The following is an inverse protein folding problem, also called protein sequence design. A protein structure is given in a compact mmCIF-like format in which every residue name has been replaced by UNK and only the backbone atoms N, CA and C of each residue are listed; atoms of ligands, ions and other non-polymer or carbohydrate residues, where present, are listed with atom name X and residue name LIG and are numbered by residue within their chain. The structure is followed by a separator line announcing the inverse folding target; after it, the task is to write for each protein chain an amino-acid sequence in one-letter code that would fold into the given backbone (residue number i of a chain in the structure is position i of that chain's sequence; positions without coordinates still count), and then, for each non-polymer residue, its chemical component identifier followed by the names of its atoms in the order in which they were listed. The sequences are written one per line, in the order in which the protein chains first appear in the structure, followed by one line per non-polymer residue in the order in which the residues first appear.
data_IF_309827837955
#
_entry.id   IF_309827837955
#
_cell.length_a   1.000
_cell.length_b   1.000
_cell.length_c   1.000
_cell.angle_alpha   90.00
_cell.angle_beta   90.00
_cell.angle_gamma   90.00
#
_symmetry.space_group_name_H-M   'P 1'
#
loop_
_entity.id
_entity.type
_entity.pdbx_description
1 polymer ?
#
# COMPACT_ATOMS: atom_id res chain seq x y z
N UNK A 1 33.19 -1.33 11.28
CA UNK A 1 32.21 -0.82 12.16
C UNK A 1 30.90 -1.19 12.18
N UNK A 2 30.31 -1.11 13.69
CA UNK A 2 28.61 -1.29 13.14
C UNK A 2 28.12 -0.45 12.36
N UNK A 3 27.12 -1.61 11.74
CA UNK A 3 26.03 -1.07 10.77
C UNK A 3 24.58 0.14 11.45
N UNK A 4 25.10 0.98 10.86
CA UNK A 4 23.85 2.43 10.96
C UNK A 4 22.12 1.97 10.65
N UNK A 5 22.17 1.11 9.49
CA UNK A 5 20.84 0.88 8.86
C UNK A 5 20.59 0.35 9.22
N UNK A 6 18.84 0.53 10.18
CA UNK A 6 18.12 -0.61 10.53
C UNK A 6 17.09 -0.92 9.62
N UNK A 7 16.33 -2.05 9.93
CA UNK A 7 14.86 -2.87 8.94
C UNK A 7 13.99 -2.47 10.40
N UNK A 8 12.67 -2.05 9.41
CA UNK A 8 11.49 -2.13 9.85
C UNK A 8 10.49 -3.15 9.04
N UNK A 9 10.36 -4.37 9.08
CA UNK A 9 9.96 -6.02 8.71
C UNK A 9 8.21 -5.54 9.00
N UNK A 10 7.64 -6.04 7.78
CA UNK A 10 6.11 -6.24 8.05
C UNK A 10 5.91 -7.70 8.94
N UNK A 11 5.00 -7.57 9.35
CA UNK A 11 4.47 -9.00 10.36
C UNK A 11 2.94 -9.55 9.52
N UNK A 12 3.25 -10.96 9.63
CA UNK A 12 2.07 -11.85 9.02
C UNK A 12 1.54 -12.03 10.57
N UNK A 13 2.25 -11.71 11.38
CA UNK A 13 1.77 -12.76 12.63
C UNK A 13 1.93 -14.02 13.23
N UNK A 14 2.92 -14.73 11.97
CA UNK A 14 3.52 -15.93 12.74
C UNK A 14 4.89 -15.93 13.09
N UNK A 15 4.68 -16.48 14.28
CA UNK A 15 5.67 -16.65 15.46
C UNK A 15 7.28 -17.10 14.64
N UNK A 16 7.31 -18.03 13.48
CA UNK A 16 8.32 -18.45 13.00
C UNK A 16 9.20 -17.08 12.42
N UNK A 17 8.74 -15.91 12.33
CA UNK A 17 9.27 -14.81 12.28
C UNK A 17 10.49 -14.11 13.42
N UNK A 18 10.42 -14.55 14.79
CA UNK A 18 10.83 -14.63 15.63
C UNK A 18 12.04 -16.12 15.66
N UNK A 19 12.09 -16.85 15.26
CA UNK A 19 12.94 -17.74 14.94
C UNK A 19 14.14 -17.52 13.87
N UNK A 20 13.52 -16.59 12.98
CA UNK A 20 14.25 -16.50 11.73
C UNK A 20 14.98 -15.20 12.17
N UNK A 21 14.85 -13.89 13.00
CA UNK A 21 15.49 -13.03 13.57
C UNK A 21 16.44 -13.97 14.47
N UNK A 22 16.29 -14.56 15.37
CA UNK A 22 17.06 -15.38 16.64
C UNK A 22 18.44 -16.19 15.32
N UNK A 23 18.12 -16.87 14.69
CA UNK A 23 18.96 -17.51 13.37
C UNK A 23 19.88 -15.97 12.61
N UNK A 24 18.84 -14.95 11.90
CA UNK A 24 19.65 -14.48 11.15
C UNK A 24 20.36 -12.72 11.53
N UNK A 25 19.39 -12.03 12.59
CA UNK A 25 19.51 -10.88 13.29
C UNK A 25 20.94 -10.46 14.08
N UNK A 26 22.13 -10.93 13.80
CA UNK A 26 23.15 -11.22 14.93
C UNK A 26 23.55 -9.51 15.37
N UNK A 27 23.35 -8.67 14.58
CA UNK A 27 23.65 -7.08 14.82
C UNK A 27 22.35 -6.49 15.58
N UNK A 28 21.26 -6.93 15.37
CA UNK A 28 19.73 -6.63 15.82
C UNK A 28 19.78 -5.10 15.10
N UNK A 29 19.64 -5.55 13.45
CA UNK A 29 19.51 -4.66 12.93
C UNK A 29 17.66 -4.20 12.33
N UNK A 30 17.00 -5.75 13.07
CA UNK A 30 15.52 -5.44 12.76
C UNK A 30 15.54 -4.57 13.92
N UNK A 31 14.72 -3.34 13.93
CA UNK A 31 14.38 -2.45 15.17
C UNK A 31 12.64 -2.65 15.10
N UNK A 32 12.03 -2.74 14.07
CA UNK A 32 10.45 -2.71 14.56
C UNK A 32 9.90 -3.97 13.82
N UNK A 33 9.12 -5.23 14.63
CA UNK A 33 7.87 -5.41 13.46
C UNK A 33 6.71 -4.38 13.44
N UNK A 34 6.12 -4.31 11.94
CA UNK A 34 4.98 -3.78 12.42
C UNK A 34 3.73 -4.23 11.71
N UNK A 35 2.28 -3.91 11.70
CA UNK A 35 1.56 -4.62 11.60
C UNK A 35 0.25 -4.47 12.14
N UNK A 36 -1.26 -4.98 12.18
CA UNK A 36 -2.46 -4.47 12.37
C UNK A 36 -3.51 -5.98 11.99
N UNK A 37 -4.48 -5.90 13.14
CA UNK A 37 -5.25 -6.68 13.11
C UNK A 37 -6.13 -6.70 11.99
N UNK A 38 -6.54 -8.41 11.38
CA UNK A 38 -7.94 -8.45 10.86
C UNK A 38 -8.60 -7.89 10.92
N UNK A 39 -9.51 -7.54 12.40
CA UNK A 39 -10.91 -7.52 12.17
C UNK A 39 -10.37 -6.05 13.74
N UNK A 40 -10.36 -5.14 13.49
CA UNK A 40 -10.13 -3.99 14.69
C UNK A 40 -11.40 -2.77 14.29
N UNK A 41 -12.23 -2.93 13.49
CA UNK A 41 -12.40 -1.46 13.21
C UNK A 41 -12.05 -0.06 12.56
N UNK A 42 -11.08 -0.71 12.35
CA UNK A 42 -10.09 0.85 11.79
C UNK A 42 -10.02 0.28 10.23
N UNK A 43 -9.52 1.93 9.35
CA UNK A 43 -9.38 1.42 8.09
C UNK A 43 -7.81 1.40 8.41
N UNK A 44 -7.29 1.02 7.07
CA UNK A 44 -5.85 0.91 7.11
C UNK A 44 -5.35 0.66 5.81
N UNK A 45 -3.72 1.29 5.34
CA UNK A 45 -3.28 0.90 4.23
C UNK A 45 -3.20 -0.16 2.59
N UNK A 46 -3.62 -1.65 3.49
CA UNK A 46 -3.69 -2.43 2.33
C UNK A 46 -4.75 -3.29 2.87
N UNK A 47 -5.02 -4.38 1.77
CA UNK A 47 -6.88 -5.28 2.48
C UNK A 47 -6.52 -6.15 3.86
N UNK A 48 -6.84 -6.28 4.57
CA UNK A 48 -6.45 -7.49 6.07
C UNK A 48 -6.93 -8.58 5.44
N UNK A 49 -7.50 -9.27 4.51
CA UNK A 49 -8.16 -10.33 4.18
C UNK A 49 -7.60 -11.44 4.40
N UNK A 50 -5.75 -11.32 4.29
CA UNK A 50 -4.91 -12.44 3.97
C UNK A 50 -4.26 -12.35 5.53
N UNK A 51 -4.53 -11.47 5.90
CA UNK A 51 -3.93 -11.47 7.54
C UNK A 51 -4.36 -12.53 9.00
N UNK A 52 -3.36 -13.44 9.12
CA UNK A 52 -4.05 -14.17 10.42
C UNK A 52 -4.93 -13.17 11.37
N UNK A 53 -5.94 -14.54 11.71
CA UNK A 53 -6.54 -13.76 13.03
C UNK A 53 -6.56 -14.15 13.97
N UNK A 54 -5.98 -13.11 15.10
CA UNK A 54 -5.47 -13.52 16.70
C UNK A 54 -6.28 -12.74 17.73
N UNK A 55 -6.64 -13.84 18.55
CA UNK A 55 -6.99 -13.28 19.71
C UNK A 55 -6.02 -12.14 20.42
N UNK A 56 -7.06 -11.40 20.91
CA UNK A 56 -6.28 -10.55 21.85
C UNK A 56 -5.22 -10.71 23.02
N UNK A 57 -5.26 -12.32 23.50
CA UNK A 57 -4.19 -12.85 24.38
C UNK A 57 -2.81 -12.86 23.72
N UNK A 58 -3.22 -14.00 22.44
CA UNK A 58 -2.11 -14.11 21.22
C UNK A 58 -1.17 -12.71 20.93
N UNK A 59 -2.23 -11.66 20.66
CA UNK A 59 -2.04 -10.16 20.47
C UNK A 59 -0.79 -9.86 21.42
N UNK A 60 -1.42 -9.88 22.92
CA UNK A 60 -0.59 -9.45 23.56
C UNK A 60 0.84 -10.05 24.07
N UNK A 61 0.58 -11.47 23.97
CA UNK A 61 1.79 -12.09 23.70
C UNK A 61 2.60 -12.14 22.44
N UNK A 62 2.33 -12.21 21.58
CA UNK A 62 2.89 -11.09 20.24
C UNK A 62 3.97 -9.97 20.32
N UNK A 63 3.37 -9.04 21.48
CA UNK A 63 4.15 -8.06 21.47
C UNK A 63 5.14 -8.27 22.60
N UNK A 64 4.48 -9.43 23.54
CA UNK A 64 5.75 -9.65 24.63
C UNK A 64 7.36 -10.06 23.63
N UNK A 65 6.75 -11.26 22.67
CA UNK A 65 7.94 -11.73 22.28
C UNK A 65 8.66 -11.30 21.60
N UNK A 66 7.82 -10.04 21.01
CA UNK A 66 8.66 -8.59 20.18
C UNK A 66 9.99 -8.08 20.84
N UNK A 67 9.39 -7.57 22.08
CA UNK A 67 9.78 -6.57 23.30
C UNK A 67 10.82 -7.98 23.86
N UNK A 68 10.83 -9.27 23.89
CA UNK A 68 11.99 -9.80 24.71
C UNK A 68 13.36 -10.23 23.55
N UNK A 69 13.33 -9.70 22.20
CA UNK A 69 14.35 -9.45 21.27
C UNK A 69 14.76 -8.75 21.37
N UNK A 70 13.73 -7.66 21.55
CA UNK A 70 14.71 -5.87 21.56
C UNK A 70 13.44 -5.10 20.24
N UNK A 71 13.00 -5.88 19.82
CA UNK A 71 12.28 -5.30 18.78
C UNK A 71 10.98 -4.60 19.17
N UNK A 72 10.52 -3.88 18.83
CA UNK A 72 9.29 -3.22 18.93
C UNK A 72 8.44 -3.24 18.15
N UNK A 73 6.73 -3.38 18.45
CA UNK A 73 6.26 -3.36 17.65
C UNK A 73 5.45 -2.14 17.36
N UNK A 74 4.86 -1.59 16.04
CA UNK A 74 4.75 -0.80 15.22
C UNK A 74 2.79 -1.19 14.79
N UNK A 75 1.85 -0.39 15.19
CA UNK A 75 -0.10 -0.90 15.02
C UNK A 75 0.13 0.49 13.77
N UNK A 76 -0.52 -0.22 13.02
CA UNK A 76 -0.60 0.77 11.49
C UNK A 76 -2.37 1.16 11.67
N UNK A 77 -2.59 2.60 11.64
CA UNK A 77 -3.69 3.08 11.67
C UNK A 77 -3.44 4.25 10.65
N UNK A 78 -3.15 3.84 9.23
CA UNK A 78 -2.45 4.76 8.31
C UNK A 78 -3.02 4.62 6.52
N UNK A 79 -4.74 4.59 6.79
CA UNK A 79 -5.35 4.94 5.23
C UNK A 79 -5.09 6.26 4.73
N UNK A 80 -5.36 6.26 3.51
CA UNK A 80 -4.70 7.41 2.74
C UNK A 80 -6.23 8.78 3.46
N UNK A 81 -7.21 8.20 3.28
CA UNK A 81 -8.53 8.88 3.98
C UNK A 81 -9.57 7.33 5.07
N UNK A 82 -10.29 8.73 5.61
CA UNK A 82 -10.92 7.57 6.38
C UNK A 82 -12.53 7.81 6.45
N UNK A 83 -12.76 9.09 5.25
CA UNK A 83 -13.99 9.68 4.76
C UNK A 83 -14.45 10.36 6.22
N UNK A 84 -14.12 11.06 7.18
CA UNK A 84 -14.52 11.73 8.00
C UNK A 84 -14.94 10.91 9.37
N UNK A 85 -14.42 9.66 9.30
CA UNK A 85 -14.75 8.92 10.70
C UNK A 85 -14.07 9.37 11.99
N UNK A 86 -12.72 9.76 12.16
CA UNK A 86 -12.22 10.38 12.84
C UNK A 86 -13.19 11.23 13.55
N UNK A 87 -13.62 12.01 12.69
CA UNK A 87 -14.50 13.27 13.47
C UNK A 87 -16.08 13.34 14.09
N UNK A 88 -16.56 12.03 13.46
CA UNK A 88 -17.75 10.85 13.82
C UNK A 88 -18.04 11.26 15.01
N UNK A 89 -18.90 11.70 15.82
CA UNK A 89 -19.32 11.83 17.14
C UNK A 89 -19.03 9.81 17.86
N UNK A 90 -19.76 9.13 16.99
CA UNK A 90 -20.34 7.90 17.05
C UNK A 90 -18.44 7.35 16.75
N UNK A 91 -18.53 7.00 16.09
CA UNK A 91 -17.65 6.10 14.86
C UNK A 91 -16.14 6.96 15.28
N UNK A 92 -15.54 8.14 15.63
CA UNK A 92 -14.79 8.39 16.15
C UNK A 92 -14.39 7.82 17.42
N UNK A 93 -15.36 8.03 18.35
CA UNK A 93 -15.31 7.44 19.51
C UNK A 93 -14.62 6.11 19.65
N UNK A 94 -15.42 5.43 18.88
CA UNK A 94 -14.85 4.05 18.42
C UNK A 94 -13.78 3.99 18.34
N UNK A 95 -13.04 4.84 17.50
CA UNK A 95 -11.41 4.76 16.92
C UNK A 95 -10.55 4.99 18.28
N UNK A 96 -10.92 5.67 19.19
CA UNK A 96 -10.34 6.56 20.30
C UNK A 96 -10.55 5.12 21.08
N UNK A 97 -11.77 4.34 20.92
CA UNK A 97 -11.54 3.44 22.03
C UNK A 97 -10.31 2.01 22.11
N UNK A 98 -10.65 1.90 20.63
CA UNK A 98 -9.50 0.92 19.98
C UNK A 98 -8.27 1.27 19.98
N UNK A 99 -7.86 2.46 20.01
CA UNK A 99 -6.43 3.06 20.27
C UNK A 99 -6.30 2.80 21.76
N UNK A 100 -7.09 2.91 22.75
CA UNK A 100 -7.29 2.85 24.09
C UNK A 100 -7.00 1.22 24.33
N UNK A 101 -7.54 0.76 24.00
CA UNK A 101 -7.77 -0.78 23.70
C UNK A 101 -5.97 -1.37 23.36
N UNK A 102 -5.48 -1.45 22.50
CA UNK A 102 -4.50 -0.86 21.94
C UNK A 102 -3.15 -0.82 22.49
N UNK A 103 -3.78 0.62 23.18
CA UNK A 103 -2.33 0.91 24.24
C UNK A 103 -2.25 0.06 25.25
N UNK A 104 -3.49 -0.33 26.38
CA UNK A 104 -3.55 -1.24 26.96
C UNK A 104 -2.91 -2.74 26.80
N UNK A 105 -3.07 -3.22 25.26
CA UNK A 105 -2.14 -4.29 24.86
C UNK A 105 -0.86 -4.00 25.14
N UNK A 106 -0.15 -3.37 25.34
CA UNK A 106 1.08 -3.08 25.27
C UNK A 106 1.73 -2.32 23.51
N UNK A 107 0.81 -1.83 22.93
CA UNK A 107 1.42 -1.05 21.79
C UNK A 107 1.83 0.13 22.44
N UNK A 108 3.14 0.59 21.98
CA UNK A 108 3.70 1.70 21.84
C UNK A 108 4.10 2.71 20.78
N UNK A 109 3.94 1.96 19.55
CA UNK A 109 4.09 2.75 18.08
C UNK A 109 2.95 2.80 17.06
N UNK A 110 2.54 3.77 16.73
CA UNK A 110 1.65 3.71 15.79
C UNK A 110 1.58 4.67 14.51
N UNK A 111 1.93 3.62 13.18
CA UNK A 111 1.66 4.29 11.97
C UNK A 111 0.59 5.04 11.86
N UNK A 112 0.21 6.62 11.48
CA UNK A 112 -0.81 7.34 11.66
C UNK A 112 -0.82 8.07 10.42
N UNK A 113 -1.90 8.54 9.47
CA UNK A 113 -2.01 9.57 8.82
C UNK A 113 -2.55 11.17 9.11
N UNK A 114 -3.38 10.28 9.57
CA UNK A 114 -5.05 11.49 10.04
C UNK A 114 -4.33 12.44 11.04
N UNK A 115 -3.72 13.98 10.20
CA UNK A 115 -3.53 14.63 11.20
C UNK A 115 -4.53 15.28 12.63
N UNK A 116 -5.53 14.96 12.78
CA UNK A 116 -6.49 14.70 14.06
C UNK A 116 -5.97 13.88 14.67
N UNK A 117 -5.92 12.42 14.77
CA UNK A 117 -5.67 11.27 15.43
C UNK A 117 -4.26 11.78 15.77
N UNK A 118 -3.47 12.19 15.00
CA UNK A 118 -1.81 12.13 15.45
C UNK A 118 -2.14 13.11 16.64
N UNK A 119 -2.60 14.08 16.82
CA UNK A 119 -2.53 15.41 17.96
C UNK A 119 -3.21 14.73 19.10
N UNK A 120 -4.34 13.68 18.45
CA UNK A 120 -5.14 13.04 19.75
C UNK A 120 -4.31 12.15 20.58
N UNK A 121 -3.42 11.29 19.96
CA UNK A 121 -2.40 10.10 20.55
C UNK A 121 -1.42 10.97 21.18
N UNK A 122 -0.69 11.85 20.59
CA UNK A 122 -0.02 12.91 21.39
C UNK A 122 -0.01 13.81 22.57
N UNK A 123 -1.30 14.06 22.57
CA UNK A 123 -1.81 14.43 23.52
C UNK A 123 -2.08 13.38 25.02
N UNK A 124 -3.09 12.16 24.55
CA UNK A 124 -3.81 11.41 25.42
C UNK A 124 -2.46 10.28 26.27
N UNK A 125 -1.47 9.85 25.27
CA UNK A 125 0.08 9.15 25.87
C UNK A 125 1.42 9.68 25.28
N UNK A 126 1.52 9.61 26.53
CA UNK A 126 2.88 10.38 26.65
C UNK A 126 4.52 9.44 26.23
N UNK A 127 4.12 8.50 26.29
CA UNK A 127 5.10 7.49 26.56
C UNK A 127 4.62 6.51 24.77
N UNK A 128 4.00 7.17 23.89
CA UNK A 128 3.47 6.54 22.68
C UNK A 128 4.39 7.62 21.37
N UNK A 129 5.00 6.55 20.72
CA UNK A 129 5.69 7.18 19.24
C UNK A 129 4.38 7.13 18.18
N UNK A 130 4.89 8.31 17.66
CA UNK A 130 3.64 8.49 16.49
C UNK A 130 4.91 8.26 14.80
N UNK A 131 4.87 7.45 14.24
CA UNK A 131 5.49 7.08 12.56
C UNK A 131 4.70 7.91 11.58
N UNK A 132 4.57 9.10 10.89
CA UNK A 132 3.85 9.30 9.91
C UNK A 132 4.49 8.47 8.56
N UNK A 133 3.30 7.86 8.23
CA UNK A 133 2.90 6.79 7.12
C UNK A 133 3.12 7.40 5.12
N UNK A 134 3.39 6.13 4.48
CA UNK A 134 3.49 7.27 3.36
C UNK A 134 2.41 7.49 2.71
N UNK A 135 1.26 7.72 2.97
CA UNK A 135 0.18 8.01 2.33
C UNK A 135 0.39 9.66 2.41
N UNK A 136 0.56 9.93 3.78
CA UNK A 136 0.68 11.40 4.04
C UNK A 136 1.51 12.14 2.83
N UNK A 137 2.58 11.21 1.70
CA UNK A 137 3.22 12.37 0.68
C UNK A 137 4.40 13.32 1.33
N UNK A 138 4.85 13.50 2.26
CA UNK A 138 5.83 14.26 2.27
C UNK A 138 6.85 14.26 1.20
N UNK A 139 6.57 15.24 0.62
CA UNK A 139 7.36 15.36 -0.52
C UNK A 139 8.72 16.23 -0.45
N UNK A 140 8.46 17.34 0.45
CA UNK A 140 9.69 19.10 0.35
C UNK A 140 10.31 18.81 2.03
N UNK A 141 10.95 19.28 2.56
CA UNK A 141 11.49 19.64 3.64
C UNK A 141 10.73 20.42 4.47
N UNK A 142 9.74 21.31 4.07
CA UNK A 142 9.05 22.39 4.03
C UNK A 142 7.50 21.00 5.31
N UNK A 143 6.91 20.23 4.11
CA UNK A 143 5.78 19.41 4.48
C UNK A 143 6.83 18.35 5.55
N UNK A 144 7.81 18.08 5.79
CA UNK A 144 8.58 16.93 6.71
C UNK A 144 8.36 18.02 8.31
N UNK A 145 8.54 19.39 8.24
CA UNK A 145 8.60 20.50 9.20
C UNK A 145 7.54 20.40 10.02
N UNK A 146 6.42 20.58 9.07
CA UNK A 146 5.04 20.38 9.21
C UNK A 146 4.81 19.43 10.72
N UNK A 147 4.90 18.10 10.14
CA UNK A 147 4.90 16.84 10.78
C UNK A 147 5.60 16.90 11.94
N UNK A 148 7.04 17.15 11.62
CA UNK A 148 7.59 17.16 13.25
C UNK A 148 6.77 17.73 13.93
N UNK A 149 6.83 19.06 13.66
CA UNK A 149 6.13 20.52 14.45
C UNK A 149 4.89 19.72 15.27
N UNK A 150 4.04 19.17 14.72
CA UNK A 150 2.48 18.08 14.88
C UNK A 150 3.24 17.06 15.92
N UNK A 151 4.42 16.90 16.24
CA UNK A 151 5.06 15.61 16.80
C UNK A 151 5.12 14.72 16.65
N UNK A 152 5.22 14.23 15.62
CA UNK A 152 5.80 13.23 14.49
C UNK A 152 7.18 12.69 14.98
N UNK A 153 7.06 11.21 15.50
CA UNK A 153 9.12 10.96 15.92
C UNK A 153 9.34 10.66 14.70
N UNK A 154 8.80 9.77 14.21
CA UNK A 154 9.44 9.09 12.83
C UNK A 154 8.44 9.38 11.54
N UNK A 155 9.41 9.28 10.10
CA UNK A 155 8.66 9.51 9.05
C UNK A 155 8.84 8.83 8.27
N UNK A 156 8.13 8.13 7.25
CA UNK A 156 8.36 7.21 6.08
C UNK A 156 8.11 8.33 5.12
N UNK A 157 9.29 8.40 4.32
CA UNK A 157 9.90 9.55 3.19
C UNK A 157 9.08 8.90 2.25
N UNK A 158 9.06 9.83 0.79
CA UNK A 158 8.12 9.52 -0.16
C UNK A 158 8.94 8.42 -1.14
N UNK A 159 8.72 7.79 -2.17
CA UNK A 159 9.40 7.05 -2.65
C UNK A 159 11.06 7.59 -3.51
N UNK A 160 10.78 8.99 -4.33
CA UNK A 160 11.52 9.66 -4.82
C UNK A 160 12.24 10.03 -3.99
N UNK A 161 12.46 10.04 -2.71
CA UNK A 161 13.68 10.11 -2.00
C UNK A 161 14.72 8.78 -1.97
N UNK A 162 14.27 7.82 -2.66
CA UNK A 162 15.45 6.42 -3.23
C UNK A 162 16.58 6.86 -4.15
N UNK A 163 16.08 7.93 -4.88
CA UNK A 163 16.77 8.11 -6.25
C UNK A 163 17.23 9.48 -5.82
N UNK A 164 17.01 10.26 -4.90
CA UNK A 164 17.66 12.02 -4.71
C UNK A 164 18.25 12.00 -3.80
N UNK A 165 19.66 11.13 -3.45
CA UNK A 165 20.88 11.36 -2.89
C UNK A 165 20.95 13.41 -2.08
N UNK A 166 20.82 14.14 -3.02
CA UNK A 166 20.84 15.64 -2.84
C UNK A 166 19.66 16.07 -1.92
N UNK A 167 18.55 15.69 -2.16
CA UNK A 167 17.24 16.18 -0.89
C UNK A 167 17.73 14.96 0.20
N UNK A 168 17.89 13.63 0.31
CA UNK A 168 18.38 12.88 0.99
C UNK A 168 19.21 13.37 2.36
N UNK A 169 20.22 13.73 1.69
CA UNK A 169 21.89 14.25 2.15
C UNK A 169 20.93 15.61 2.66
N UNK A 170 20.27 16.79 2.02
CA UNK A 170 20.13 18.04 2.64
C UNK A 170 19.10 17.39 3.85
N UNK A 171 17.81 16.47 3.68
CA UNK A 171 17.60 16.25 4.80
C UNK A 171 17.69 15.73 6.17
N UNK A 172 18.98 14.80 6.00
CA UNK A 172 19.50 14.02 6.54
C UNK A 172 20.21 15.39 7.61
N UNK A 173 20.99 16.19 7.09
CA UNK A 173 21.86 17.42 7.59
C UNK A 173 21.03 18.27 8.23
N UNK A 174 19.38 18.15 8.29
CA UNK A 174 18.78 19.03 8.54
C UNK A 174 18.71 18.71 9.94
N UNK A 175 18.55 17.57 10.16
CA UNK A 175 17.72 17.02 11.48
C UNK A 175 18.67 16.05 12.28
N UNK A 176 19.86 16.08 11.71
CA UNK A 176 21.23 14.77 12.46
C UNK A 176 21.28 15.49 13.87
N UNK A 177 21.03 16.25 14.80
CA UNK A 177 21.02 17.06 15.90
C UNK A 177 19.54 17.04 16.68
N UNK A 178 18.84 16.21 16.11
CA UNK A 178 17.71 15.44 16.77
C UNK A 178 17.09 14.50 16.62
N UNK A 179 16.27 13.81 17.78
CA UNK A 179 15.83 11.97 18.23
C UNK A 179 14.83 12.09 16.87
N UNK A 180 14.50 12.54 15.61
CA UNK A 180 13.57 12.21 14.76
C UNK A 180 13.61 11.15 13.66
N UNK A 181 13.35 10.39 13.69
CA UNK A 181 13.88 9.09 13.27
C UNK A 181 12.98 9.42 11.46
N UNK A 182 13.84 8.94 10.14
CA UNK A 182 13.64 8.24 9.18
C UNK A 182 13.51 7.40 8.60
N UNK A 183 12.41 6.96 7.69
CA UNK A 183 12.75 5.87 6.75
C UNK A 183 12.33 5.69 5.28
N UNK A 184 13.19 5.27 4.58
CA UNK A 184 13.04 4.74 3.21
C UNK A 184 12.23 3.42 3.01
N UNK A 185 11.45 3.53 2.12
CA UNK A 185 11.29 1.50 1.50
C UNK A 185 11.61 1.45 0.42
N UNK A 186 12.01 0.14 0.99
CA UNK A 186 13.39 -0.44 0.03
C UNK A 186 12.50 -1.15 -1.30
N UNK A 187 12.03 -2.05 -0.90
CA UNK A 187 11.23 -3.10 -1.54
C UNK A 187 10.12 -2.80 -2.43
N UNK A 188 9.60 -2.00 -2.19
CA UNK A 188 8.22 -1.61 -2.59
C UNK A 188 8.11 -1.40 -4.54
N UNK A 189 7.25 -1.43 -5.35
CA UNK A 189 7.44 -1.43 -7.16
C UNK A 189 6.26 -0.84 -7.39
N UNK A 190 6.39 0.90 -7.16
CA UNK A 190 5.42 1.51 -7.91
C UNK A 190 6.01 2.12 -8.64
N UNK A 191 5.09 2.67 -10.15
CA UNK A 191 5.96 3.44 -10.94
C UNK A 191 6.48 4.77 -10.39
N UNK A 192 7.80 4.87 -11.01
CA UNK A 192 8.26 6.65 -11.24
C UNK A 192 7.15 7.82 -10.84
N UNK A 193 6.77 8.47 -9.95
CA UNK A 193 6.05 9.67 -9.49
C UNK A 193 4.82 8.95 -9.64
N UNK A 194 4.43 7.81 -9.44
CA UNK A 194 2.89 7.30 -9.99
C UNK A 194 2.02 8.04 -9.74
N UNK A 195 1.51 8.37 -11.27
CA UNK A 195 0.03 8.94 -11.39
C UNK A 195 -1.34 8.42 -10.55
N UNK A 196 -1.40 7.14 -10.41
CA UNK A 196 -2.09 6.21 -9.51
C UNK A 196 -1.88 6.55 -8.05
N UNK A 197 -0.96 7.32 -7.52
CA UNK A 197 -1.14 6.99 -5.82
C UNK A 197 -1.85 7.17 -5.25
N UNK A 198 -2.16 8.48 -5.55
CA UNK A 198 -3.40 9.12 -4.71
C UNK A 198 -4.54 7.75 -4.63
N UNK A 199 -5.38 7.38 -5.98
CA UNK A 199 -6.66 6.81 -6.15
C UNK A 199 -6.39 6.01 -5.96
N UNK A 200 -5.18 4.90 -5.62
CA UNK A 200 -4.89 3.34 -5.46
C UNK A 200 -4.67 3.87 -3.38
N UNK A 201 -4.34 4.55 -2.94
CA UNK A 201 -4.14 4.42 -1.47
C UNK A 201 -5.43 4.36 -0.99
N UNK A 202 -6.67 5.82 -1.88
CA UNK A 202 -8.28 5.98 -1.57
C UNK A 202 -8.48 4.62 -1.94
N UNK A 203 -8.45 3.61 -2.67
CA UNK A 203 -8.93 2.78 -3.44
C UNK A 203 -8.44 1.49 -2.08
N UNK A 204 -7.75 1.32 -1.26
CA UNK A 204 -6.75 0.32 -0.81
C UNK A 204 -7.40 1.10 0.53
N UNK A 205 -7.59 1.97 1.17
CA UNK A 205 -7.95 2.67 2.33
C UNK A 205 -9.97 2.64 2.25
N UNK A 206 -9.96 1.97 1.61
CA UNK A 206 -11.69 2.12 1.31
C UNK A 206 -12.15 0.72 0.85
N UNK A 207 -11.34 -0.13 1.13
CA UNK A 207 -11.61 -1.25 -0.17
C UNK A 207 -12.29 -2.41 1.44
N UNK A 208 -13.47 -2.95 1.11
CA UNK A 208 -14.49 -4.00 1.92
C UNK A 208 -13.26 -5.16 1.99
N UNK A 209 -12.91 -5.61 2.85
CA UNK A 209 -12.21 -6.91 2.90
C UNK A 209 -13.00 -8.23 2.64
N UNK A 210 -14.44 -8.12 2.44
CA UNK A 210 -15.18 -9.14 2.23
C UNK A 210 -15.76 -9.01 0.70
N UNK A 211 -15.55 -7.80 0.10
CA UNK A 211 -16.21 -7.72 -1.05
C UNK A 211 -14.57 -7.67 -2.04
N UNK A 212 -15.31 -8.51 -3.30
CA UNK A 212 -14.25 -8.49 -4.67
C UNK A 212 -14.53 -6.92 -4.83
N UNK A 213 -12.97 -6.34 -5.22
CA UNK A 213 -12.78 -4.98 -5.32
C UNK A 213 -11.85 -5.19 -6.23
N UNK A 214 -12.16 -4.19 -7.58
CA UNK A 214 -11.10 -4.05 -9.03
C UNK A 214 -10.06 -3.01 -8.81
N UNK A 215 -9.03 -2.87 -8.58
CA UNK A 215 -8.09 -1.81 -8.46
C UNK A 215 -7.50 -1.42 -9.86
N UNK A 216 -8.44 -0.67 -10.25
CA UNK A 216 -7.87 -0.14 -11.74
C UNK A 216 -6.82 0.49 -11.67
N UNK A 217 -6.07 1.17 -10.61
CA UNK A 217 -4.74 1.72 -10.37
C UNK A 217 -3.81 0.96 -10.58
N UNK A 218 -4.18 -0.28 -9.56
CA UNK A 218 -3.16 -1.31 -9.57
C UNK A 218 -3.05 -2.37 -11.01
N UNK A 219 -4.11 -2.54 -11.57
CA UNK A 219 -4.23 -3.24 -13.07
C UNK A 219 -3.19 -2.27 -13.84
N UNK A 220 -3.82 -1.06 -14.32
CA UNK A 220 -3.22 -0.01 -14.88
C UNK A 220 -1.23 -0.21 -14.67
N UNK A 221 -0.69 0.17 -13.68
CA UNK A 221 0.20 0.60 -13.13
C UNK A 221 1.32 -1.01 -13.02
N UNK A 222 0.36 -2.50 -12.94
CA UNK A 222 1.33 -4.19 -13.65
C UNK A 222 1.52 -3.86 -15.03
N UNK A 223 0.17 -3.41 -15.99
CA UNK A 223 0.53 -3.48 -17.52
C UNK A 223 1.22 -2.26 -18.17
N UNK A 224 1.62 -1.33 -17.50
CA UNK A 224 2.23 -0.40 -17.81
C UNK A 224 4.10 -1.08 -17.73
N UNK A 225 4.43 -2.03 -16.18
CA UNK A 225 5.54 -2.61 -15.84
C UNK A 225 5.79 -3.86 -17.07
N UNK A 226 4.45 -4.83 -17.29
CA UNK A 226 4.58 -5.72 -18.29
C UNK A 226 4.83 -5.72 -19.73
N UNK A 227 4.13 -4.60 -20.00
CA UNK A 227 4.37 -4.32 -21.58
C UNK A 227 5.22 -3.24 -21.74
N UNK A 228 6.11 -2.68 -20.93
CA UNK A 228 7.40 -1.85 -20.78
C UNK A 228 8.06 -2.10 -20.08
N UNK A 229 9.26 -2.93 -20.01
CA UNK A 229 9.82 -3.45 -18.70
C UNK A 229 10.76 -2.33 -18.34
N UNK A 230 11.11 -1.30 -19.24
CA UNK A 230 11.64 -0.25 -18.82
C UNK A 230 10.87 0.32 -17.75
N UNK A 231 9.59 0.02 -17.21
CA UNK A 231 8.96 1.00 -15.98
C UNK A 231 9.46 0.23 -15.01
N UNK A 232 9.96 -1.17 -15.44
CA UNK A 232 10.13 -1.73 -13.60
C UNK A 232 11.51 -1.18 -13.12
N UNK A 233 12.50 -0.47 -14.16
CA UNK A 233 14.03 -0.40 -13.69
C UNK A 233 13.87 0.99 -13.14
N UNK A 234 12.78 1.61 -13.86
CA UNK A 234 12.74 3.11 -13.16
C UNK A 234 11.82 3.55 -12.26
N UNK A 235 11.29 2.51 -11.48
CA UNK A 235 11.01 2.32 -9.89
C UNK A 235 11.76 2.40 -9.07
N UNK A 236 11.79 2.97 -7.93
CA UNK A 236 12.42 3.30 -7.02
C UNK A 236 13.13 2.22 -5.77
N UNK A 237 13.30 0.97 -6.53
CA UNK A 237 13.46 0.53 -5.16
C UNK A 237 14.93 0.29 -4.70
N UNK A 238 15.04 -0.25 -3.73
CA UNK A 238 16.54 -0.16 -3.16
C UNK A 238 17.28 -1.72 -3.37
N UNK A 239 17.81 -2.62 -3.87
CA UNK A 239 18.56 -4.24 -3.78
C UNK A 239 19.24 -4.12 -2.29
N UNK A 240 19.06 -5.40 -1.40
CA UNK A 240 20.30 -5.13 -0.89
C UNK A 240 21.85 -4.87 -0.99
N UNK A 241 21.89 -5.07 -1.99
CA UNK A 241 23.32 -4.52 -2.89
C UNK A 241 23.62 -3.31 -2.82
N UNK A 242 22.71 -2.61 -2.76
CA UNK A 242 22.39 -0.94 -2.62
C UNK A 242 22.60 0.06 -1.47
N UNK A 243 21.96 -1.25 -0.34
CA UNK A 243 21.64 -0.74 1.09
C UNK A 243 23.10 0.23 1.30
N UNK A 244 24.07 -0.01 1.19
CA UNK A 244 25.56 0.28 1.56
C UNK A 244 25.93 1.59 0.91
N UNK A 245 25.22 2.64 0.09
CA UNK A 245 24.92 3.83 -0.20
C UNK A 245 23.96 4.62 0.47
N UNK A 246 23.08 3.78 1.19
CA UNK A 246 22.40 4.66 2.56
C UNK A 246 23.16 4.81 3.62
N UNK A 247 23.99 3.86 3.96
CA UNK A 247 24.91 4.18 5.26
C UNK A 247 25.74 4.72 4.86
N UNK A 248 26.40 4.68 3.81
CA UNK A 248 27.33 5.92 3.01
C UNK A 248 26.78 6.94 3.70
N UNK A 249 25.80 7.61 3.65
CA UNK A 249 25.28 8.69 3.40
C UNK A 249 24.73 9.00 5.07
N UNK A 250 24.69 8.02 5.48
CA UNK A 250 24.14 8.29 6.80
C UNK A 250 25.23 8.70 7.40
N UNK A 251 26.12 8.17 7.77
CA UNK A 251 27.22 8.21 7.81
C UNK A 251 28.30 9.41 7.82
N UNK A 252 28.43 9.95 6.14
CA UNK A 252 28.52 10.93 5.61
C UNK A 252 27.71 12.35 6.52
N UNK A 253 26.74 12.47 7.06
CA UNK A 253 25.72 13.07 7.25
C UNK A 253 25.76 13.18 8.81
N UNK A 254 26.28 11.99 9.40
CA UNK A 254 26.13 12.14 10.52
C UNK A 254 24.62 11.52 11.22
N UNK A 255 23.55 11.10 10.53
CA UNK A 255 22.73 10.69 10.72
C UNK A 255 22.14 9.31 11.43
N UNK A 256 21.60 9.42 12.62
CA UNK A 256 21.20 8.13 13.34
C UNK A 256 20.49 7.46 13.12
N UNK A 257 19.62 8.44 13.03
CA UNK A 257 17.88 7.48 13.24
C UNK A 257 17.70 6.96 12.19
N UNK A 258 18.14 6.23 11.23
CA UNK A 258 17.62 5.75 9.54
C UNK A 258 17.20 4.75 9.61
N UNK A 259 16.56 4.42 8.75
CA UNK A 259 15.63 2.80 8.39
C UNK A 259 15.40 2.38 7.02
N UNK A 260 15.40 1.54 7.16
CA UNK A 260 14.82 0.70 5.84
C UNK A 260 13.27 -0.42 5.90
N UNK A 261 12.34 0.22 5.37
CA UNK A 261 11.28 -0.53 5.37
C UNK A 261 10.91 -1.46 4.42
N UNK A 262 10.95 -2.82 4.98
CA UNK A 262 10.44 -4.26 4.13
C UNK A 262 8.90 -4.08 4.14
N UNK A 263 8.40 -3.55 2.73
CA UNK A 263 6.88 -3.98 2.84
C UNK A 263 6.01 -5.26 2.48
N UNK A 264 6.16 -6.16 3.45
CA UNK A 264 5.88 -7.72 2.95
C UNK A 264 4.27 -8.28 4.21
N UNK A 265 3.88 -7.19 4.95
CA UNK A 265 2.89 -7.62 5.76
C UNK A 265 2.13 -8.71 5.56
N UNK A 266 1.71 -8.78 4.26
CA UNK A 266 0.61 -9.74 3.50
C UNK A 266 0.82 -10.89 2.87
N UNK A 267 2.28 -11.20 2.91
CA UNK A 267 3.06 -12.31 2.09
C UNK A 267 3.31 -13.38 3.46
N UNK A 268 3.60 -14.52 2.78
CA UNK A 268 3.61 -15.66 3.64
C UNK A 268 4.95 -15.24 4.42
N UNK A 269 5.24 -15.86 5.42
CA UNK A 269 6.77 -16.45 6.18
C UNK A 269 7.53 -16.71 5.14
N UNK A 270 7.76 -17.69 3.90
CA UNK A 270 8.77 -18.22 3.24
C UNK A 270 9.42 -16.85 2.75
N UNK A 271 8.48 -16.01 2.29
CA UNK A 271 8.86 -14.77 1.34
C UNK A 271 9.27 -13.48 2.31
N UNK A 272 8.62 -13.67 3.43
CA UNK A 272 9.24 -12.53 4.22
C UNK A 272 10.39 -12.97 4.73
N UNK A 273 11.22 -14.23 5.21
CA UNK A 273 11.96 -14.88 5.86
C UNK A 273 13.41 -14.52 4.44
N UNK A 274 12.89 -15.00 2.90
CA UNK A 274 14.12 -14.52 2.02
C UNK A 274 14.07 -13.08 2.04
N UNK A 275 13.66 -12.11 2.47
CA UNK A 275 13.75 -10.97 2.19
C UNK A 275 14.61 -10.72 3.04
N UNK A 276 14.37 -10.49 4.74
CA UNK A 276 15.18 -10.37 5.24
C UNK A 276 16.39 -10.56 5.49
N UNK A 277 16.54 -12.28 5.28
CA UNK A 277 17.75 -12.93 4.79
C UNK A 277 18.66 -12.30 3.68
N UNK A 278 17.55 -12.07 2.81
CA UNK A 278 18.71 -10.98 1.71
C UNK A 278 19.28 -9.58 1.90
N UNK A 279 18.69 -9.12 3.08
CA UNK A 279 18.79 -7.42 3.52
C UNK A 279 19.54 -7.06 4.43
N UNK A 280 19.29 -8.11 5.77
CA UNK A 280 20.76 -8.51 6.54
C UNK A 280 21.72 -9.23 6.04
N UNK A 281 21.98 -9.49 4.91
CA UNK A 281 23.25 -9.94 4.23
C UNK A 281 23.62 -8.91 3.29
N UNK A 282 22.80 -8.00 2.47
CA UNK A 282 23.00 -7.46 1.68
C UNK A 282 23.53 -8.06 0.47
N UNK A 283 23.01 -8.93 0.23
CA UNK A 283 23.38 -9.52 -1.43
C UNK A 283 22.00 -10.55 -1.53
N UNK A 284 21.40 -10.52 -2.52
CA UNK A 284 20.45 -11.64 -3.21
C UNK A 284 21.39 -12.29 -4.51
N UNK A 285 21.14 -13.41 -4.84
CA UNK A 285 21.41 -14.18 -6.15
C UNK A 285 19.76 -15.10 -6.11
N UNK A 286 19.22 -14.14 -7.79
CA UNK A 286 18.05 -14.37 -7.84
C UNK A 286 17.48 -13.45 -8.40
N UNK A 287 16.13 -13.85 -8.88
CA UNK A 287 15.33 -12.73 -9.53
C UNK A 287 14.69 -12.03 -8.48
N UNK A 288 15.03 -10.50 -8.38
CA UNK A 288 14.50 -9.04 -8.16
C UNK A 288 13.03 -9.18 -7.34
N UNK A 289 12.41 -10.33 -8.23
CA UNK A 289 10.99 -9.62 -7.92
C UNK A 289 10.42 -10.64 -6.88
N UNK A 290 11.76 -11.32 -6.71
CA UNK A 290 11.52 -12.71 -5.51
C UNK A 290 11.40 -12.17 -4.02
N UNK A 291 12.39 -10.47 -3.83
CA UNK A 291 12.30 -10.06 -2.99
C UNK A 291 11.56 -8.45 -2.94
N UNK A 292 11.01 -8.10 -3.99
CA UNK A 292 10.24 -6.87 -3.53
C UNK A 292 9.16 -7.36 -3.91
N UNK A 293 7.95 -6.05 -3.91
CA UNK A 293 6.43 -6.35 -3.81
C UNK A 293 5.66 -6.44 -4.67
N UNK A 294 5.88 -7.31 -5.46
CA UNK A 294 5.49 -7.71 -6.51
C UNK A 294 3.52 -8.39 -6.37
N UNK A 295 2.95 -7.70 -6.91
CA UNK A 295 1.30 -7.95 -6.61
C UNK A 295 0.88 -9.30 -6.90
N UNK A 296 2.15 -10.21 -7.28
CA UNK A 296 1.91 -12.03 -8.18
C UNK A 296 0.75 -12.26 -6.88
N UNK A 297 0.08 -13.67 -7.37
CA UNK A 297 -0.90 -14.45 -6.59
C UNK A 297 -0.38 -15.55 -5.60
N UNK A 298 0.50 -16.05 -6.18
CA UNK A 298 1.61 -16.93 -5.66
C UNK A 298 2.22 -16.22 -4.56
N UNK A 299 2.48 -15.07 -3.95
CA UNK A 299 3.17 -14.73 -3.16
C UNK A 299 2.30 -14.10 -2.17
N UNK A 300 0.99 -14.22 -2.56
CA UNK A 300 0.09 -13.93 -1.32
C UNK A 300 -0.34 -15.27 -0.39
N UNK A 301 -0.58 -14.75 0.96
CA UNK A 301 -1.10 -16.35 1.66
C UNK A 301 -2.22 -16.36 1.39
N UNK A 302 -2.08 -18.33 1.07
CA UNK A 302 -3.65 -18.53 0.41
C UNK A 302 -4.10 -19.07 1.62
N UNK A 303 -3.99 -18.99 2.65
CA UNK A 303 -5.45 -19.57 3.46
C UNK A 303 -6.54 -19.08 3.68
N UNK A 304 -7.83 -19.78 3.52
CA UNK A 304 -8.69 -19.90 3.17
C UNK A 304 -9.90 -19.73 2.24
N UNK A 305 -9.64 -19.69 0.90
CA UNK A 305 -10.09 -19.61 -0.20
C UNK A 305 -10.05 -20.57 -0.91
N UNK A 306 -9.84 -21.75 -0.53
CA UNK A 306 -10.10 -23.10 -1.63
C UNK A 306 -10.67 -24.00 -0.76
N UNK A 307 -11.96 -23.97 -0.57
CA UNK A 307 -13.01 -25.20 -0.64
C UNK A 307 -13.74 -24.40 -2.38
N UNK A 308 -13.35 -25.42 -3.17
CA UNK A 308 -13.96 -25.32 -4.06
C UNK A 308 -14.40 -26.52 -4.22
N UNK A 309 -15.84 -25.93 -4.63
CA UNK A 309 -16.91 -27.34 -4.52
C UNK A 309 -16.36 -28.59 -5.79
N UNK A 310 -16.11 -29.58 -4.69
CA UNK A 310 -15.60 -30.58 -5.67
C UNK A 310 -17.07 -31.45 -6.23
N UNK A 311 -16.86 -31.41 -8.29
CA UNK A 311 -18.17 -31.53 -8.42
C UNK A 311 -18.59 -30.33 -9.54
N UNK A 312 -17.13 -30.06 -10.78
CA UNK A 312 -18.08 -29.56 -11.84
C UNK A 312 -17.63 -30.47 -12.91
N UNK A 313 -18.98 -30.66 -13.77
CA UNK A 313 -19.53 -31.77 -14.72
C UNK A 313 -18.21 -30.77 -15.81
N UNK A 314 -17.74 -32.08 -16.69
CA UNK A 314 -17.12 -31.31 -17.76
C UNK A 314 -18.43 -30.56 -18.64
N UNK A 315 -17.55 -29.77 -19.40
CA UNK A 315 -18.42 -28.77 -20.79
C UNK A 315 -19.51 -29.72 -21.50
N UNK A 316 -20.50 -29.64 -21.36
CA UNK A 316 -21.37 -29.94 -22.86
C UNK A 316 -22.26 -28.98 -23.52
N UNK A 317 -22.24 -28.82 -24.77
CA UNK A 317 -22.82 -27.85 -25.51
C UNK A 317 -23.98 -27.28 -24.93
N UNK A 318 -24.55 -26.06 -25.73
CA UNK A 318 -25.64 -26.02 -24.70
C UNK A 318 -27.01 -26.30 -25.47
N UNK A 319 -27.79 -26.65 -24.56
CA UNK A 319 -29.23 -27.17 -25.08
C UNK A 319 -30.41 -26.46 -24.45
N UNK A 320 -31.46 -26.02 -25.24
CA UNK A 320 -32.25 -25.27 -24.75
C UNK A 320 -33.08 -24.93 -23.29
N UNK A 321 -33.12 -23.42 -23.22
CA UNK A 321 -34.35 -23.29 -22.29
C UNK A 321 -35.50 -23.95 -22.40
N UNK A 322 -36.29 -24.25 -21.47
CA UNK A 322 -37.86 -24.27 -21.55
C UNK A 322 -38.59 -22.91 -20.53
N UNK A 323 -39.29 -22.19 -20.73
CA UNK A 323 -40.19 -21.10 -19.89
C UNK A 323 -40.61 -21.82 -18.97
N UNK A 324 -41.27 -21.15 -17.58
CA UNK A 324 -41.91 -21.46 -16.75
C UNK A 324 -42.10 -20.70 -15.29
N UNK A 325 -43.19 -19.89 -15.13
CA UNK A 325 -43.10 -19.50 -14.24
C UNK A 325 -43.04 -18.87 -12.84
N UNK A 326 -43.32 -17.87 -11.72
CA UNK A 326 -42.82 -17.89 -10.59
C UNK A 326 -43.43 -18.62 -9.48
N UNK A 327 -42.99 -18.84 -8.23
CA UNK A 327 -43.58 -18.80 -7.17
C UNK A 327 -43.77 -17.71 -6.52
N UNK A 328 -45.12 -17.70 -5.71
CA UNK A 328 -44.89 -16.67 -4.76
C UNK A 328 -44.53 -16.90 -3.16
N UNK A 329 -44.36 -16.14 -2.35
CA UNK A 329 -45.28 -16.22 -1.20
C UNK A 329 -43.81 -15.68 0.20
N UNK A 330 -43.99 -14.75 0.53
CA UNK A 330 -43.71 -14.23 2.08
C UNK A 330 -44.51 -13.27 2.69
N UNK A 331 -45.13 -13.02 3.73
CA UNK A 331 -45.86 -12.42 4.49
C UNK A 331 -45.40 -10.87 4.81
N UNK A 332 -46.12 -9.98 4.80
CA UNK A 332 -45.54 -8.45 5.15
C UNK A 332 -45.18 -8.82 7.13
N UNK A 333 -44.43 -7.84 7.14
CA UNK A 333 -43.78 -7.47 8.24
C UNK A 333 -44.91 -5.97 8.93
N UNK A 334 -45.73 -6.15 10.21
CA UNK A 334 -46.27 -4.90 10.41
C UNK A 334 -45.89 -3.76 10.94
N UNK A 335 -46.48 -2.43 10.57
CA UNK A 335 -45.76 -1.24 10.94
C UNK A 335 -46.27 -1.08 12.38
N UNK A 336 -45.50 -0.08 12.41
CA UNK A 336 -45.46 0.61 14.11
C UNK A 336 -45.59 2.35 13.52
N UNK A 337 -45.78 3.15 15.27
CA UNK A 337 -46.75 4.13 14.66
C UNK A 337 -46.60 5.39 14.44
N UNK A 338 -47.42 6.39 14.24
CA UNK A 338 -47.59 7.77 13.88
C UNK A 338 -46.35 9.24 15.10
N UNK A 339 -46.02 9.84 14.46
CA UNK A 339 -46.40 11.35 14.31
C UNK A 339 -45.62 12.26 15.51
N UNK A 340 -44.79 13.14 14.69
CA UNK A 340 -45.13 14.62 15.15
C UNK A 340 -44.65 15.50 13.88
N UNK A 341 -45.05 16.78 13.81
CA UNK A 341 -45.36 17.52 13.04
C UNK A 341 -43.72 18.39 12.79
N UNK A 342 -43.17 18.17 11.63
CA UNK A 342 -42.37 19.67 11.56
C UNK A 342 -42.64 21.04 11.66
N UNK A 343 -41.99 21.65 12.25
CA UNK A 343 -42.00 23.03 12.91
C UNK A 343 -41.06 23.92 11.75
N UNK A 344 -41.58 24.56 11.05
CA UNK A 344 -41.04 25.36 10.06
C UNK A 344 -40.48 26.31 10.24
N UNK A 345 -39.43 27.02 10.00
CA UNK A 345 -38.53 28.09 11.07
C UNK A 345 -38.99 29.62 10.58
N UNK A 346 -39.16 30.76 11.53
CA UNK A 346 -39.39 32.04 11.23
C UNK A 346 -39.34 32.42 10.30
N UNK A 347 -40.54 33.32 9.83
CA UNK A 347 -40.54 34.58 8.41
C UNK A 347 -39.30 35.52 9.14
N UNK A 348 -38.60 35.74 8.16
CA UNK A 348 -37.59 37.39 8.44
C UNK A 348 -36.39 37.20 7.75
N UNK A 349 -35.81 36.12 7.09
CA UNK A 349 -34.19 36.64 6.44
C UNK A 349 -34.74 36.53 4.69
N UNK A 350 -34.22 37.65 4.33
CA UNK A 350 -34.02 37.70 2.61
C UNK A 350 -32.94 36.75 2.20
N UNK A 351 -33.50 36.12 1.04
CA UNK A 351 -32.60 35.20 0.29
C UNK A 351 -31.55 35.79 -0.29
N UNK A 352 -29.94 35.67 -0.17
CA UNK A 352 -29.29 35.62 -1.04
C UNK A 352 -29.18 35.18 -1.84
N UNK A 353 -29.12 35.91 -3.69
CA UNK A 353 -29.50 35.38 -4.69
C UNK A 353 -28.34 34.85 -5.27
N UNK A 354 -28.15 33.61 -5.31
CA UNK A 354 -27.40 32.51 -6.33
C UNK A 354 -26.90 33.48 -7.55
N UNK A 355 -25.34 33.51 -7.79
CA UNK A 355 -25.34 33.69 -9.58
C UNK A 355 -25.57 32.55 -9.99
N UNK A 356 -26.46 32.71 -10.99
CA UNK A 356 -26.19 31.94 -12.67
C UNK A 356 -26.13 30.37 -12.37
N UNK A 357 -27.16 29.60 -13.10
CA UNK A 357 -27.24 28.86 -14.39
C UNK A 357 -26.19 27.90 -14.54
N UNK A 358 -26.05 26.94 -13.45
CA UNK A 358 -25.95 25.24 -13.21
C UNK A 358 -27.12 24.78 -12.76
N UNK A 359 -27.40 23.87 -13.61
CA UNK A 359 -28.50 22.71 -12.87
C UNK A 359 -28.48 22.13 -11.48
N UNK A 360 -28.80 22.14 -10.84
CA UNK A 360 -28.29 21.72 -9.78
C UNK A 360 -27.87 19.76 -9.98
N UNK A 361 -26.34 19.53 -9.87
CA UNK A 361 -25.67 18.42 -10.10
C UNK A 361 -26.75 17.36 -9.00
N UNK A 362 -27.71 16.13 -9.54
CA UNK A 362 -28.81 15.67 -8.92
C UNK A 362 -28.15 14.58 -8.41
N UNK A 363 -28.09 15.06 -7.17
CA UNK A 363 -27.26 13.61 -6.13
C UNK A 363 -28.11 12.34 -6.27
N UNK A 364 -27.93 11.23 -6.19
CA UNK A 364 -28.51 10.15 -6.61
C UNK A 364 -30.08 10.27 -6.06
N UNK A 365 -31.29 9.81 -6.58
CA UNK A 365 -32.51 10.01 -5.71
C UNK A 365 -32.39 9.04 -4.34
N UNK A 366 -33.14 9.93 -3.66
CA UNK A 366 -33.36 9.33 -2.04
C UNK A 366 -33.60 7.99 -2.43
N UNK A 367 -33.85 7.08 -2.04
CA UNK A 367 -33.45 5.66 -2.21
C UNK A 367 -32.95 4.92 -3.26
N UNK A 368 -32.49 5.24 -3.81
CA UNK A 368 -31.48 4.40 -5.03
C UNK A 368 -30.11 3.69 -4.36
N UNK A 369 -29.76 2.18 -4.52
CA UNK A 369 -29.23 1.83 -4.24
C UNK A 369 -27.89 2.62 -4.26
N UNK A 370 -26.70 2.72 -3.52
CA UNK A 370 -25.74 2.94 -3.55
C UNK A 370 -25.08 2.41 -4.77
N UNK A 371 -25.61 1.31 -5.32
CA UNK A 371 -24.25 0.85 -6.27
C UNK A 371 -23.35 1.47 -6.80
N UNK A 372 -22.25 1.08 -6.15
CA UNK A 372 -20.91 1.11 -6.58
C UNK A 372 -20.87 0.98 -7.97
N UNK A 373 -19.79 1.58 -9.10
CA UNK A 373 -19.39 0.42 -10.25
C UNK A 373 -19.19 -0.69 -10.28
N UNK A 374 -18.12 -0.46 -8.99
CA UNK A 374 -17.86 -2.63 -8.95
C UNK A 374 -18.90 -3.36 -8.29
N UNK A 375 -20.27 -3.04 -8.45
CA UNK A 375 -21.21 -4.15 -7.99
C UNK A 375 -21.92 -4.35 -9.08
N UNK A 376 -21.39 -3.68 -10.86
CA UNK A 376 -21.63 -3.70 -11.72
C UNK A 376 -20.54 -4.61 -12.55
N UNK A 377 -19.59 -4.94 -11.86
CA UNK A 377 -18.71 -6.45 -11.89
C UNK A 377 -19.57 -7.11 -12.86
N UNK A 378 -20.15 -7.38 -13.85
CA UNK A 378 -20.74 -8.23 -14.82
C UNK A 378 -19.46 -9.80 -14.38
N UNK A 379 -20.84 -10.93 -14.06
CA UNK A 379 -19.76 -12.15 -13.88
C UNK A 379 -18.78 -12.59 -14.72
N UNK A 380 -18.58 -12.46 -16.14
CA UNK A 380 -17.95 -12.11 -16.72
C UNK A 380 -16.61 -11.52 -16.64
N UNK A 381 -16.18 -10.58 -15.81
CA UNK A 381 -14.86 -9.45 -15.69
C UNK A 381 -14.30 -10.36 -14.20
N UNK A 382 -14.95 -10.97 -13.57
CA UNK A 382 -13.90 -11.22 -12.31
C UNK A 382 -13.02 -12.72 -12.73
N UNK A 383 -13.24 -13.47 -13.58
CA UNK A 383 -12.64 -14.65 -14.17
C UNK A 383 -11.37 -13.81 -15.04
N UNK A 384 -11.56 -13.15 -15.73
CA UNK A 384 -11.01 -11.82 -16.47
C UNK A 384 -9.75 -11.37 -15.49
N UNK A 385 -10.44 -10.80 -14.11
CA UNK A 385 -9.45 -10.24 -13.35
C UNK A 385 -8.69 -11.28 -12.80
N UNK A 386 -8.88 -12.23 -12.14
CA UNK A 386 -7.86 -13.41 -11.47
C UNK A 386 -6.90 -13.68 -12.91
N UNK A 387 -7.13 -13.99 -13.87
CA UNK A 387 -6.08 -14.38 -14.69
C UNK A 387 -5.32 -12.65 -14.68
N UNK A 388 -5.62 -11.38 -14.89
CA UNK A 388 -4.70 -10.31 -15.02
C UNK A 388 -3.73 -10.27 -13.99
N UNK A 389 -4.40 -10.56 -13.05
CA UNK A 389 -3.30 -11.42 -11.23
C UNK A 389 -2.63 -12.31 -11.56
N UNK A 390 -2.44 -13.30 -12.75
CA UNK A 390 -1.37 -14.05 -12.94
C UNK A 390 -0.54 -13.50 -13.89
N UNK A 391 0.34 -12.73 -13.46
CA UNK A 391 1.82 -12.12 -14.81
C UNK A 391 2.34 -13.33 -14.97
N UNK A 392 3.17 -12.99 -16.36
CA UNK A 392 3.58 -13.56 -17.18
C UNK A 392 5.42 -13.74 -16.41
N UNK A 393 6.02 -15.00 -16.75
CA UNK A 393 7.76 -14.63 -15.92
C UNK A 393 8.17 -14.09 -16.34
N UNK A 394 8.86 -13.34 -15.80
CA UNK A 394 10.11 -12.02 -16.13
C UNK A 394 10.77 -12.17 -14.68
N UNK A 395 12.37 -12.36 -15.39
CA UNK A 395 12.99 -12.35 -14.67
C UNK A 395 13.88 -11.29 -14.66
N UNK A 396 14.52 -10.82 -13.34
CA UNK A 396 15.09 -9.43 -13.25
C UNK A 396 16.28 -9.73 -12.59
N UNK A 397 17.99 -9.98 -13.24
CA UNK A 397 18.82 -10.64 -12.44
C UNK A 397 19.21 -9.90 -11.72
N UNK A 398 19.27 -9.48 -10.41
CA UNK A 398 19.64 -9.08 -9.23
C UNK A 398 21.61 -8.72 -9.48
N UNK A 399 22.08 -9.61 -10.02
CA UNK A 399 23.82 -9.70 -9.85
C UNK A 399 23.77 -9.09 -11.34
N UNK A 400 22.91 -8.77 -12.21
CA UNK A 400 23.55 -8.07 -13.59
C UNK A 400 23.07 -6.66 -12.91
N UNK A 401 22.46 -6.16 -12.00
CA UNK A 401 22.17 -4.93 -11.77
C UNK A 401 23.47 -4.09 -10.95
N UNK A 402 24.66 -4.61 -10.36
CA UNK A 402 25.84 -4.09 -10.18
C UNK A 402 26.60 -2.95 -10.98
N UNK A 403 26.55 -1.95 -10.23
CA UNK A 403 26.30 -0.35 -10.72
C UNK A 403 25.50 0.12 -11.18
N UNK A 404 24.23 -0.47 -11.44
CA UNK A 404 23.06 0.70 -11.78
C UNK A 404 22.67 1.61 -10.78
N UNK A 405 23.27 1.23 -9.36
CA UNK A 405 22.52 2.49 -8.42
C UNK A 405 23.58 4.05 -8.41
N UNK A 406 24.52 3.66 -9.00
CA UNK A 406 25.63 4.88 -8.81
C UNK A 406 25.60 5.81 -9.98
N UNK A 407 24.81 6.24 -10.68
CA UNK A 407 24.25 7.21 -11.02
C UNK A 407 22.90 7.81 -10.17
N UNK A 408 22.66 7.50 -9.11
CA UNK A 408 22.04 8.48 -8.87
C UNK A 408 22.63 9.03 -7.51
N UNK A 409 23.25 8.30 -7.05
CA UNK A 409 24.70 9.33 -5.69
C UNK A 409 24.92 10.44 -6.41
N UNK A 410 25.24 10.49 -7.99
CA UNK A 410 25.50 12.01 -8.13
C UNK A 410 24.33 12.67 -8.64
N UNK A 411 23.50 12.23 -9.64
CA UNK A 411 22.43 12.61 -10.16
C UNK A 411 20.76 12.27 -9.99
N UNK A 412 19.88 13.09 -9.95
CA UNK A 412 18.18 13.34 -9.55
C UNK A 412 18.00 12.80 -10.92
N UNK A 413 16.66 12.53 -10.89
CA UNK A 413 15.75 12.04 -11.80
C UNK A 413 14.80 13.22 -11.95
N UNK A 414 14.60 14.38 -10.90
CA UNK A 414 13.28 15.36 -10.60
C UNK A 414 13.31 15.82 -11.81
N UNK A 415 14.26 16.57 -12.43
CA UNK A 415 14.18 17.01 -13.90
C UNK A 415 13.95 16.82 -14.94
N UNK A 416 14.07 15.06 -15.13
CA UNK A 416 13.82 14.24 -16.46
C UNK A 416 12.42 13.71 -16.78
N UNK A 417 12.57 13.52 -17.71
CA UNK A 417 11.32 12.55 -18.18
C UNK A 417 11.74 11.28 -18.47
N UNK A 418 11.09 10.07 -17.68
CA UNK A 418 11.22 9.04 -18.48
C UNK A 418 11.09 8.11 -19.72
N UNK A 419 11.82 8.78 -20.63
CA UNK A 419 11.57 8.30 -22.02
C UNK A 419 11.11 6.98 -22.20
N UNK A 420 12.06 5.83 -21.40
CA UNK A 420 11.23 4.15 -21.23
C UNK A 420 9.65 3.87 -20.31
N UNK A 421 9.12 5.17 -19.83
CA UNK A 421 7.80 4.60 -19.28
C UNK A 421 6.76 5.75 -19.76
N UNK A 422 6.87 6.75 -20.68
CA UNK A 422 6.22 8.00 -20.77
C UNK A 422 6.20 8.69 -22.50
N UNK A 423 7.29 8.45 -22.99
CA UNK A 423 7.71 9.12 -24.29
C UNK A 423 6.78 7.99 -25.35
N UNK A 424 6.41 8.38 -25.86
CA UNK A 424 5.32 7.92 -27.09
C UNK A 424 6.46 7.74 -28.62
N UNK A 425 6.33 6.87 -29.41
CA UNK A 425 6.87 6.42 -30.24
C UNK A 425 6.41 8.04 -31.31
N UNK A 426 7.92 8.85 -31.56
CA UNK A 426 8.04 10.28 -32.50
C UNK A 426 8.00 11.40 -31.61
N UNK A 427 7.40 11.22 -30.45
CA UNK A 427 7.91 12.74 -29.52
C UNK A 427 8.91 12.92 -29.38
N UNK A 428 9.12 14.10 -29.12
CA UNK A 428 10.24 14.71 -29.17
C UNK A 428 9.98 15.15 -27.61
N UNK A 429 11.55 15.02 -27.04
CA UNK A 429 11.42 16.08 -25.19
C UNK A 429 13.21 16.05 -25.33
N UNK A 430 12.86 17.30 -24.73
CA UNK A 430 14.46 17.93 -24.30
C UNK A 430 15.02 17.27 -23.39
N UNK A 431 13.97 16.79 -22.12
CA UNK A 431 14.71 16.50 -20.96
C UNK A 431 14.41 14.85 -20.69
N UNK A 432 14.02 14.13 -22.24
CA UNK A 432 14.30 13.01 -22.14
C UNK A 432 15.41 11.89 -21.53
N UNK A 433 15.24 11.04 -20.38
CA UNK A 433 16.21 10.16 -19.99
C UNK A 433 15.50 9.05 -20.12
N UNK A 434 16.68 8.00 -20.76
CA UNK A 434 16.59 6.52 -21.13
C UNK A 434 17.63 5.64 -20.33
N UNK A 435 17.89 6.08 -19.59
CA UNK A 435 19.20 5.38 -18.51
C UNK A 435 18.90 4.08 -18.22
N UNK A 436 17.51 3.97 -17.64
CA UNK A 436 17.05 2.93 -16.71
C UNK A 436 17.18 2.01 -18.09
N UNK A 437 16.46 2.44 -19.13
CA UNK A 437 16.46 1.42 -20.59
C UNK A 437 17.08 0.99 -20.93
N UNK A 438 18.85 1.23 -21.49
CA UNK A 438 19.91 1.04 -21.16
C UNK A 438 20.42 0.10 -20.77
N UNK A 439 19.75 -0.47 -19.33
CA UNK A 439 19.89 -1.91 -18.50
C UNK A 439 19.05 -2.94 -19.08
N UNK A 440 17.64 -2.69 -19.59
CA UNK A 440 16.72 -3.87 -19.58
C UNK A 440 17.01 -5.08 -20.54
N UNK A 441 18.30 -4.44 -22.04
CA UNK A 441 18.90 -6.02 -22.63
C UNK A 441 19.72 -7.17 -21.86
N UNK A 442 20.46 -6.25 -20.54
CA UNK A 442 21.23 -6.76 -19.98
C UNK A 442 20.41 -7.16 -19.18
N UNK A 443 19.79 -7.07 -18.06
CA UNK A 443 19.45 -7.72 -16.83
C UNK A 443 17.93 -8.29 -16.55
N UNK A 444 17.19 -7.42 -17.80
CA UNK A 444 15.49 -8.58 -17.72
C UNK A 444 15.41 -9.26 -19.16
N UNK A 445 15.05 -10.60 -18.39
CA UNK A 445 14.19 -11.93 -19.19
C UNK A 445 12.79 -11.97 -19.09
N UNK A 446 12.33 -12.32 -19.99
CA UNK A 446 10.86 -12.98 -20.26
C UNK A 446 10.30 -13.15 -21.34
N UNK A 447 9.33 -14.59 -21.84
CA UNK A 447 8.57 -14.75 -22.68
C UNK A 447 7.78 -13.89 -23.68
N UNK A 448 8.21 -12.94 -24.86
CA UNK A 448 7.62 -12.25 -25.82
C UNK A 448 6.06 -12.80 -25.45
N UNK A 449 5.75 -13.94 -26.00
CA UNK A 449 4.57 -14.59 -25.93
C UNK A 449 3.25 -15.19 -25.44
N UNK A 450 4.62 -15.13 -24.30
CA UNK A 450 3.52 -15.08 -22.31
C UNK A 450 3.27 -13.45 -22.36
N UNK A 451 3.78 -12.63 -22.40
CA UNK A 451 3.90 -11.30 -22.15
C UNK A 451 2.68 -10.95 -22.89
N UNK A 452 2.83 -10.68 -24.44
CA UNK A 452 2.09 -10.61 -25.63
C UNK A 452 0.48 -11.15 -25.43
N UNK A 453 -0.08 -12.50 -24.79
CA UNK A 453 -1.04 -12.81 -24.49
C UNK A 453 -1.94 -12.65 -23.03
N UNK A 454 -0.46 -12.49 -22.04
CA UNK A 454 -1.42 -11.44 -20.88
C UNK A 454 -1.61 -10.18 -21.62
N UNK A 455 -1.11 -9.19 -22.37
CA UNK A 455 -1.60 -8.02 -22.73
C UNK A 455 -2.86 -7.84 -23.33
N UNK A 456 -3.23 -8.59 -23.92
CA UNK A 456 -4.39 -9.19 -24.67
C UNK A 456 -5.42 -9.07 -23.95
N UNK A 457 -5.35 -10.03 -22.88
CA UNK A 457 -6.13 -9.95 -21.46
C UNK A 457 -6.91 -8.89 -20.43
N UNK A 458 -5.63 -8.23 -20.19
CA UNK A 458 -5.65 -6.80 -19.50
C UNK A 458 -5.77 -5.82 -20.29
N UNK A 459 -5.88 -5.36 -21.40
CA UNK A 459 -6.77 -4.64 -22.41
C UNK A 459 -8.10 -5.08 -22.33
N UNK A 460 -8.82 -6.06 -22.23
CA UNK A 460 -10.28 -6.18 -22.31
C UNK A 460 -10.72 -5.69 -21.27
N UNK A 461 -10.08 -6.09 -19.90
CA UNK A 461 -10.36 -5.38 -19.01
C UNK A 461 -10.25 -4.26 -19.09
N UNK A 462 -9.04 -3.26 -19.59
CA UNK A 462 -9.23 -1.81 -19.25
C UNK A 462 -9.30 -0.87 -20.60
N UNK A 463 -9.90 -1.07 -21.35
CA UNK A 463 -10.78 -0.78 -22.07
C UNK A 463 -11.96 -1.51 -21.99
N UNK A 464 -12.46 -2.14 -21.40
CA UNK A 464 -13.97 -2.59 -20.89
C UNK A 464 -14.49 -2.24 -19.73
N UNK A 465 -14.08 -0.89 -19.74
CA UNK A 465 -14.86 0.44 -18.88
C UNK A 465 -15.94 0.97 -19.44
N UNK A 466 -16.81 0.27 -19.67
CA UNK A 466 -18.53 1.22 -20.46
C UNK A 466 -18.74 2.47 -20.56
N UNK A 467 -18.64 2.78 -21.77
CA UNK A 467 -18.95 3.88 -22.38
C UNK A 467 -19.69 4.78 -22.03
N UNK A 468 -20.09 4.95 -20.42
CA UNK A 468 -21.31 5.49 -19.95
C UNK A 468 -21.06 5.44 -18.75
N UNK A 469 -19.97 5.53 -18.01
CA UNK A 469 -19.87 6.00 -16.21
C UNK A 469 -19.82 7.00 -16.19
#
# INVERSE_FOLDING_TARGET
MAKLVKYDVGTNFDNKLFDIVKECDKDHRIKNFYGKLKQDGLPGGRATSIISDLTDDQFVQYIKDCNSLGITFNYLINPLCMGQSEYDPVVGKNIRETIHKLYDMGVRFFTINSPSLIKYVKKEFSDVQVTLGLYAYPVSIQQIEYWRNWGVDELTLDHAFNRNFDLLRTVMKTYKDSDFAMRVIANNFCLKECPYRLTHGAFVGHSDPTAISMDFSLINCTYRKISNPKAMLTAEWIRPEDVHYFEELAEETGYKNFSLKLVDRTRATPFIERVVKAYLAESYDGNLLDIINWPETKNIVRDSITKSPAGAPPAGAPAGMPAGGPPAGMPPFAGGPNGMPAGGPPAGMPPFGGPNGMPPVGGPPAGAPRIRFMEYMNPTFAPIYGRVMNFPKIYIDNKKLDGFMDHFIKHNCSNSLCAGTIIEDGMKCDHACDRCGAWVDKVISYDKAEVEAWKQVAETLLNGLPAGA
#
